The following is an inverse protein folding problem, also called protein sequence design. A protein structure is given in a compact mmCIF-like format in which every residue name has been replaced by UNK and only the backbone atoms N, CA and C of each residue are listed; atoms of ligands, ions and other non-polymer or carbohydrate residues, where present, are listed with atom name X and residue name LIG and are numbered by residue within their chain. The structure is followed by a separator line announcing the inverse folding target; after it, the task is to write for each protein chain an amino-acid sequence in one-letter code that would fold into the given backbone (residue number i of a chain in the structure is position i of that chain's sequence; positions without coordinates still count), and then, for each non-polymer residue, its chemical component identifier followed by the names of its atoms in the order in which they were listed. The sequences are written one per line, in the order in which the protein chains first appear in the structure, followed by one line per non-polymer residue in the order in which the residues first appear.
data_IF_221358450287
#
_entry.id   IF_221358450287
#
_cell.length_a   1.000
_cell.length_b   1.000
_cell.length_c   1.000
_cell.angle_alpha   90.00
_cell.angle_beta   90.00
_cell.angle_gamma   90.00
#
_symmetry.space_group_name_H-M   'P 1'
#
loop_
_entity.id
_entity.type
_entity.pdbx_description
1 polymer ?
#
# COMPACT_ATOMS: atom_id res chain seq x y z
N UNK A 1 -43.01 -15.46 15.26
CA UNK A 1 -42.70 -16.79 15.04
C UNK A 1 -43.05 -17.48 15.98
N UNK A 2 -43.12 -17.26 17.04
CA UNK A 2 -44.05 -18.12 18.11
C UNK A 2 -45.41 -18.06 18.40
N UNK A 3 -45.85 -16.98 18.13
CA UNK A 3 -47.73 -16.63 17.66
C UNK A 3 -47.80 -17.03 15.95
N UNK A 4 -47.22 -17.29 15.30
CA UNK A 4 -47.43 -17.75 14.23
C UNK A 4 -47.85 -19.10 14.44
N UNK A 5 -46.56 -19.84 14.84
CA UNK A 5 -46.46 -21.36 14.77
C UNK A 5 -47.78 -21.99 15.80
N UNK A 6 -47.57 -21.33 17.24
CA UNK A 6 -48.81 -21.54 18.01
C UNK A 6 -50.62 -21.27 17.04
N UNK A 7 -50.76 -20.56 15.96
CA UNK A 7 -51.60 -20.12 15.30
C UNK A 7 -52.07 -21.60 13.96
N UNK A 8 -50.34 -21.55 13.70
CA UNK A 8 -50.58 -22.98 12.67
C UNK A 8 -50.64 -24.01 12.94
N UNK A 9 -50.52 -24.23 14.30
CA UNK A 9 -50.66 -25.54 15.40
C UNK A 9 -52.35 -25.90 15.60
N UNK A 10 -52.85 -24.60 15.96
CA UNK A 10 -54.25 -24.52 16.37
C UNK A 10 -55.32 -24.60 14.88
N UNK A 11 -54.71 -24.44 13.65
CA UNK A 11 -55.05 -24.55 12.13
C UNK A 11 -54.52 -25.81 11.55
N UNK A 12 -54.35 -26.76 12.39
CA UNK A 12 -53.78 -27.94 11.83
C UNK A 12 -52.91 -28.01 10.36
N UNK A 13 -52.43 -26.73 10.31
CA UNK A 13 -50.96 -26.57 9.09
C UNK A 13 -50.01 -26.65 9.81
N UNK A 14 -49.05 -27.39 8.77
CA UNK A 14 -47.92 -27.88 8.83
C UNK A 14 -47.11 -27.09 8.53
N UNK A 15 -46.14 -26.39 10.17
CA UNK A 15 -45.04 -25.76 10.33
C UNK A 15 -43.94 -26.17 10.32
N UNK A 16 -43.44 -27.05 9.20
CA UNK A 16 -42.20 -27.28 9.34
C UNK A 16 -41.26 -26.54 8.74
N UNK A 17 -41.85 -25.54 7.69
CA UNK A 17 -41.05 -24.66 6.83
C UNK A 17 -40.63 -23.66 7.47
N UNK A 18 -40.78 -23.50 8.36
CA UNK A 18 -40.61 -22.49 9.60
C UNK A 18 -38.90 -22.33 10.16
N UNK A 19 -37.66 -22.51 9.23
CA UNK A 19 -36.72 -22.69 9.60
C UNK A 19 -35.62 -21.54 9.89
N UNK A 20 -36.54 -21.20 11.29
CA UNK A 20 -35.73 -20.00 11.81
C UNK A 20 -34.99 -20.67 13.13
N UNK A 21 -33.80 -21.37 12.64
CA UNK A 21 -32.90 -22.06 13.28
C UNK A 21 -31.59 -21.23 14.19
N UNK A 22 -32.12 -20.44 15.02
CA UNK A 22 -31.50 -20.22 16.48
C UNK A 22 -31.90 -21.60 17.47
N UNK A 23 -30.75 -22.06 17.37
CA UNK A 23 -30.50 -23.55 18.48
C UNK A 23 -30.70 -23.45 19.77
N UNK A 24 -30.59 -22.16 20.48
CA UNK A 24 -30.55 -21.78 21.62
C UNK A 24 -31.16 -20.39 21.68
N UNK A 25 -31.56 -20.79 23.30
CA UNK A 25 -33.12 -19.62 23.45
C UNK A 25 -32.22 -18.66 24.34
N UNK A 26 -32.78 -17.62 24.63
CA UNK A 26 -32.35 -15.91 25.49
C UNK A 26 -31.98 -16.62 26.50
N UNK A 27 -32.80 -17.23 26.97
CA UNK A 27 -32.22 -17.79 28.37
C UNK A 27 -30.73 -18.89 28.80
N UNK A 28 -30.78 -19.45 27.64
CA UNK A 28 -29.84 -20.32 27.69
C UNK A 28 -28.30 -19.63 27.19
N UNK A 29 -28.24 -18.38 26.50
CA UNK A 29 -27.74 -17.60 26.49
C UNK A 29 -26.95 -16.90 27.60
N UNK A 30 -28.10 -16.05 28.38
CA UNK A 30 -28.44 -15.50 29.40
C UNK A 30 -27.51 -16.53 30.91
N UNK A 31 -27.32 -17.67 30.91
CA UNK A 31 -26.89 -18.80 31.44
C UNK A 31 -25.95 -19.23 31.51
N UNK A 32 -25.22 -19.26 30.05
CA UNK A 32 -23.90 -20.13 29.53
C UNK A 32 -23.23 -18.38 29.89
N UNK A 33 -23.34 -17.16 29.53
CA UNK A 33 -22.59 -16.00 29.14
C UNK A 33 -22.37 -15.44 31.05
N UNK A 34 -23.27 -16.16 32.20
CA UNK A 34 -22.75 -15.53 33.09
C UNK A 34 -21.80 -16.20 33.55
N UNK A 35 -21.20 -17.77 33.32
CA UNK A 35 -20.03 -18.43 33.71
C UNK A 35 -18.50 -18.60 32.67
N UNK A 36 -19.19 -17.92 31.71
CA UNK A 36 -18.15 -17.55 30.16
C UNK A 36 -16.78 -16.54 30.49
N UNK A 37 -15.38 -17.37 30.18
CA UNK A 37 -14.57 -16.33 30.28
C UNK A 37 -14.31 -15.52 28.65
N UNK A 38 -14.38 -16.18 27.65
CA UNK A 38 -14.35 -16.31 26.19
C UNK A 38 -15.47 -16.48 25.77
N UNK A 39 -15.52 -16.09 24.31
CA UNK A 39 -16.31 -16.58 23.00
C UNK A 39 -16.42 -17.61 22.92
N UNK A 40 -15.10 -18.56 22.93
CA UNK A 40 -15.15 -19.73 22.98
C UNK A 40 -15.79 -20.51 24.00
N UNK A 41 -16.01 -20.48 25.29
CA UNK A 41 -16.98 -21.03 26.38
C UNK A 41 -18.45 -20.79 25.92
N UNK A 42 -19.05 -19.58 25.25
CA UNK A 42 -19.95 -19.13 25.23
C UNK A 42 -20.50 -19.94 24.24
N UNK A 43 -19.78 -20.62 22.75
CA UNK A 43 -20.14 -21.51 21.80
C UNK A 43 -20.19 -23.10 22.08
N UNK A 44 -19.47 -23.50 23.42
CA UNK A 44 -18.75 -24.44 24.10
C UNK A 44 -20.53 -24.66 24.68
N UNK A 45 -20.70 -23.84 25.68
CA UNK A 45 -21.44 -23.73 26.58
C UNK A 45 -23.16 -23.80 25.85
N UNK A 46 -23.21 -23.30 24.28
CA UNK A 46 -24.39 -23.28 23.79
C UNK A 46 -24.66 -24.36 23.06
N UNK A 47 -23.12 -25.21 22.46
CA UNK A 47 -23.51 -26.58 21.58
C UNK A 47 -23.41 -26.29 20.61
N UNK A 48 -23.40 -25.14 20.07
CA UNK A 48 -23.05 -24.90 18.75
C UNK A 48 -21.67 -24.59 18.15
N UNK A 49 -21.86 -25.26 16.52
CA UNK A 49 -20.45 -25.76 16.07
C UNK A 49 -19.62 -24.17 15.57
N UNK A 50 -18.08 -24.36 16.25
CA UNK A 50 -17.59 -22.88 16.23
C UNK A 50 -16.97 -22.33 15.17
N UNK A 51 -17.55 -21.52 14.40
CA UNK A 51 -17.34 -20.71 12.96
C UNK A 51 -17.83 -19.81 13.04
N UNK A 52 -17.19 -18.91 12.27
CA UNK A 52 -16.79 -17.31 11.54
C UNK A 52 -18.72 -16.57 11.86
N UNK A 53 -19.73 -17.72 11.31
CA UNK A 53 -20.86 -16.92 11.11
C UNK A 53 -21.57 -16.75 12.66
N UNK A 54 -21.03 -18.07 13.19
CA UNK A 54 -21.60 -18.37 14.63
C UNK A 54 -21.41 -17.49 15.50
N UNK A 55 -20.14 -17.12 15.22
CA UNK A 55 -19.86 -16.02 16.64
C UNK A 55 -20.38 -14.83 15.99
N UNK A 56 -20.56 -14.47 14.86
CA UNK A 56 -21.11 -12.91 14.89
C UNK A 56 -22.60 -13.25 15.32
N UNK A 57 -23.22 -14.43 15.05
CA UNK A 57 -24.74 -14.35 15.17
C UNK A 57 -24.90 -14.47 16.64
N UNK A 58 -23.84 -14.87 17.42
CA UNK A 58 -24.17 -14.96 18.73
C UNK A 58 -23.69 -13.71 19.41
N UNK A 59 -22.89 -12.94 18.93
CA UNK A 59 -22.17 -11.33 19.57
C UNK A 59 -23.70 -10.52 19.46
N UNK A 60 -23.82 -10.46 18.26
CA UNK A 60 -24.91 -9.67 17.45
C UNK A 60 -26.33 -9.77 18.75
N UNK A 61 -26.58 -11.20 18.69
CA UNK A 61 -27.86 -11.41 19.70
C UNK A 61 -27.70 -10.62 21.47
N UNK A 62 -26.47 -11.35 21.82
CA UNK A 62 -26.20 -10.98 23.04
C UNK A 62 -25.90 -9.73 23.84
N UNK A 63 -25.74 -8.89 22.67
CA UNK A 63 -25.74 -7.64 22.28
C UNK A 63 -26.88 -6.63 22.49
N UNK A 64 -27.63 -7.37 21.41
CA UNK A 64 -29.54 -6.75 21.36
C UNK A 64 -29.78 -7.59 22.77
N UNK A 65 -29.32 -8.26 23.13
CA UNK A 65 -30.18 -8.48 24.66
C UNK A 65 -29.75 -7.68 26.16
N UNK A 66 -28.78 -6.26 25.76
CA UNK A 66 -28.20 -5.56 26.00
C UNK A 66 -27.32 -6.40 27.68
N UNK A 67 -26.99 -7.55 27.10
CA UNK A 67 -25.62 -8.63 28.24
C UNK A 67 -24.22 -7.60 27.83
N UNK A 68 -23.42 -7.83 29.19
CA UNK A 68 -22.57 -7.32 29.06
C UNK A 68 -21.08 -8.16 28.69
N UNK A 69 -21.16 -7.97 27.52
CA UNK A 69 -19.86 -8.79 26.64
C UNK A 69 -18.21 -8.30 26.97
N UNK A 70 -18.23 -7.03 27.55
CA UNK A 70 -16.73 -6.96 28.11
C UNK A 70 -16.29 -8.00 28.74
N UNK A 71 -16.59 -8.54 29.67
CA UNK A 71 -15.94 -9.95 30.50
C UNK A 71 -15.59 -11.08 29.35
N UNK A 72 -16.05 -11.21 28.27
CA UNK A 72 -15.63 -12.12 27.31
C UNK A 72 -14.71 -11.84 26.13
N UNK A 73 -14.56 -10.50 25.89
CA UNK A 73 -13.17 -10.32 25.40
C UNK A 73 -12.04 -10.53 26.06
N UNK A 74 -11.37 -11.46 24.97
CA UNK A 74 -9.87 -11.94 25.77
C UNK A 74 -9.58 -11.03 26.30
N UNK A 75 -9.08 -10.91 27.44
CA UNK A 75 -8.01 -9.81 27.99
C UNK A 75 -7.00 -9.86 26.96
N UNK A 76 -7.23 -8.74 26.59
CA UNK A 76 -6.17 -7.77 25.67
C UNK A 76 -5.76 -7.67 26.63
N UNK A 77 -4.56 -8.15 26.77
CA UNK A 77 -3.32 -7.85 28.08
C UNK A 77 -3.21 -6.36 28.04
N UNK A 78 -3.37 -5.80 28.81
CA UNK A 78 -3.61 -4.28 28.46
C UNK A 78 -1.89 -3.90 28.47
N UNK A 79 -1.56 -4.30 27.14
CA UNK A 79 -0.31 -3.72 26.87
C UNK A 79 -0.38 -2.11 26.68
N UNK A 80 0.73 -2.19 28.08
CA UNK A 80 0.60 -0.67 28.44
C UNK A 80 1.17 -0.01 27.19
N UNK A 81 -0.05 1.05 26.75
CA UNK A 81 0.61 1.82 24.96
C UNK A 81 1.32 1.87 25.16
N UNK A 82 2.05 0.80 24.22
CA UNK A 82 3.30 0.76 24.11
C UNK A 82 4.06 1.85 23.48
N UNK A 83 5.37 2.15 23.95
CA UNK A 83 6.20 3.19 23.94
C UNK A 83 5.85 3.42 22.04
N UNK A 84 5.12 4.72 21.66
CA UNK A 84 5.63 5.03 19.96
C UNK A 84 6.65 4.14 19.55
N UNK A 85 6.45 3.06 18.17
CA UNK A 85 7.49 2.52 17.32
C UNK A 85 8.22 4.29 16.93
N UNK A 86 9.40 3.70 17.66
CA UNK A 86 10.48 4.78 17.41
C UNK A 86 12.02 3.47 16.56
N UNK A 87 11.16 3.77 15.47
CA UNK A 87 12.30 3.02 14.54
C UNK A 87 13.42 4.22 13.74
N UNK A 88 14.77 4.59 14.08
CA UNK A 88 15.64 4.83 13.35
C UNK A 88 15.91 4.85 11.74
N UNK A 89 15.83 5.20 11.15
CA UNK A 89 16.31 5.11 9.09
C UNK A 89 17.50 4.36 9.43
N UNK A 90 17.55 3.51 8.41
CA UNK A 90 18.92 2.76 8.19
C UNK A 90 19.35 3.08 6.80
N UNK A 91 20.37 4.12 6.31
CA UNK A 91 20.80 4.41 5.21
C UNK A 91 21.07 2.84 4.17
N UNK A 92 21.78 2.18 4.91
CA UNK A 92 22.13 0.87 4.28
C UNK A 92 21.04 0.13 3.84
N UNK A 93 19.90 0.31 3.88
CA UNK A 93 18.40 -0.21 3.84
C UNK A 93 17.80 1.08 2.35
N UNK A 94 18.43 1.60 2.21
CA UNK A 94 18.21 2.38 0.98
C UNK A 94 17.81 2.31 -0.34
N UNK A 95 18.53 1.55 -0.57
CA UNK A 95 18.36 0.40 -2.11
C UNK A 95 17.25 -0.29 -2.09
N UNK A 96 16.39 -0.95 -0.91
CA UNK A 96 15.45 -1.80 -1.05
C UNK A 96 14.28 -0.83 -0.71
N UNK A 97 14.49 0.59 0.14
CA UNK A 97 13.26 1.56 -0.29
C UNK A 97 13.30 2.27 -1.10
N UNK A 98 14.39 2.45 -1.78
CA UNK A 98 14.46 3.47 -3.28
C UNK A 98 13.20 3.27 -4.42
N UNK A 99 12.83 2.36 -4.71
CA UNK A 99 11.39 1.92 -5.10
C UNK A 99 10.15 2.87 -5.09
N UNK A 100 10.20 2.03 -3.54
CA UNK A 100 8.84 3.03 -2.68
C UNK A 100 8.80 4.12 -2.65
N UNK A 101 9.96 4.84 -2.52
CA UNK A 101 10.01 6.22 -2.36
C UNK A 101 9.97 6.58 -4.29
N UNK A 102 10.12 6.31 -4.89
CA UNK A 102 9.62 6.98 -6.69
C UNK A 102 8.47 6.92 -6.81
N UNK A 103 7.79 5.40 -6.47
CA UNK A 103 6.27 5.05 -6.21
C UNK A 103 6.04 6.11 -5.98
N UNK A 104 5.79 6.57 -4.71
CA UNK A 104 5.00 7.71 -3.96
C UNK A 104 5.55 8.64 -4.53
N UNK A 105 6.69 9.63 -5.02
CA UNK A 105 7.17 10.88 -5.64
C UNK A 105 5.93 10.36 -7.07
N UNK A 106 5.86 9.82 -7.78
CA UNK A 106 5.31 10.12 -8.90
C UNK A 106 3.89 9.99 -8.94
N UNK A 107 3.18 8.69 -8.22
CA UNK A 107 1.80 9.20 -7.72
C UNK A 107 1.58 10.37 -6.85
N UNK A 108 2.39 11.01 -6.26
CA UNK A 108 1.86 12.08 -5.41
C UNK A 108 1.68 13.17 -6.65
N UNK A 109 2.74 12.94 -7.66
CA UNK A 109 2.96 14.20 -8.91
C UNK A 109 1.66 13.53 -9.91
N UNK A 110 0.61 12.84 -9.51
CA UNK A 110 -0.37 12.01 -10.61
C UNK A 110 0.27 11.26 -11.73
N UNK A 111 0.97 10.63 -11.76
CA UNK A 111 1.47 9.26 -12.38
C UNK A 111 0.34 8.32 -11.74
N UNK A 112 0.05 7.47 -12.59
CA UNK A 112 -0.23 6.49 -12.29
C UNK A 112 0.82 5.12 -12.23
N UNK A 113 1.33 4.31 -11.81
CA UNK A 113 2.45 3.32 -11.63
C UNK A 113 2.02 2.07 -11.28
N UNK A 114 2.79 1.64 -12.08
CA UNK A 114 2.53 -0.44 -12.26
C UNK A 114 4.05 -1.06 -11.82
N UNK A 115 4.18 -2.12 -11.40
CA UNK A 115 5.32 -2.77 -10.95
C UNK A 115 5.47 -3.41 -11.78
N UNK A 116 6.35 -4.41 -12.96
CA UNK A 116 6.43 -5.73 -13.68
C UNK A 116 6.25 -6.67 -12.86
N UNK A 117 5.48 -7.86 -13.27
CA UNK A 117 5.52 -9.12 -12.15
C UNK A 117 6.83 -9.74 -12.36
N UNK A 118 7.37 -9.86 -13.56
CA UNK A 118 8.71 -10.62 -13.50
C UNK A 118 9.95 -9.05 -13.58
N UNK A 119 10.98 -9.85 -13.44
CA UNK A 119 12.18 -9.02 -13.15
C UNK A 119 12.94 -8.62 -14.69
N UNK A 120 12.23 -6.79 -14.65
CA UNK A 120 12.79 -6.35 -15.68
C UNK A 120 14.23 -5.81 -15.83
N UNK A 121 14.27 -4.82 -16.76
CA UNK A 121 15.28 -3.49 -17.25
C UNK A 121 15.11 -2.57 -16.24
N UNK A 122 13.64 -2.36 -16.30
CA UNK A 122 13.60 -0.84 -15.81
C UNK A 122 12.58 -1.33 -14.57
N UNK A 123 12.38 -0.73 -12.79
CA UNK A 123 12.24 -1.07 -11.86
C UNK A 123 10.10 -0.37 -11.44
N UNK A 124 9.95 0.24 -12.61
CA UNK A 124 8.27 0.79 -12.31
C UNK A 124 8.11 1.28 -14.00
N UNK A 125 6.53 0.94 -13.95
CA UNK A 125 6.37 1.75 -15.37
C UNK A 125 5.40 3.35 -15.02
N UNK A 126 5.90 4.43 -15.62
CA UNK A 126 4.58 5.27 -15.29
C UNK A 126 4.10 5.87 -16.21
N UNK A 127 2.62 5.88 -15.96
CA UNK A 127 1.83 6.79 -17.19
C UNK A 127 1.82 8.51 -17.03
N UNK A 128 2.75 8.87 -18.07
CA UNK A 128 2.13 10.31 -18.05
C UNK A 128 1.25 10.89 -19.36
N UNK A 129 1.19 12.21 -19.54
CA UNK A 129 0.65 12.74 -19.99
C UNK A 129 1.40 12.35 -21.95
N UNK A 130 2.32 12.40 -22.11
CA UNK A 130 3.37 11.68 -23.08
C UNK A 130 3.17 10.46 -23.66
N UNK A 131 2.10 9.49 -22.70
CA UNK A 131 2.40 7.90 -22.87
C UNK A 131 3.75 7.27 -21.24
N UNK A 132 3.46 6.04 -21.54
CA UNK A 132 4.21 5.24 -20.45
C UNK A 132 5.72 5.42 -20.57
N UNK A 133 6.41 5.44 -19.53
CA UNK A 133 7.58 5.79 -18.99
C UNK A 133 8.18 4.64 -18.36
N UNK A 134 9.36 3.48 -18.81
CA UNK A 134 9.94 2.73 -18.15
C UNK A 134 10.76 4.14 -17.27
N UNK A 135 11.25 3.60 -15.97
CA UNK A 135 11.48 3.75 -14.64
C UNK A 135 13.11 3.04 -14.36
N UNK A 136 13.94 2.94 -14.69
CA UNK A 136 14.90 2.19 -13.54
C UNK A 136 15.18 3.48 -12.62
N UNK A 137 14.92 2.92 -10.87
CA UNK A 137 15.68 3.56 -10.10
C UNK A 137 16.78 3.02 -9.15
N UNK A 138 17.76 4.16 -9.01
CA UNK A 138 19.20 3.81 -8.40
C UNK A 138 19.28 4.44 -7.19
N UNK A 139 20.10 4.10 -6.26
CA UNK A 139 20.18 5.02 -5.30
C UNK A 139 21.94 5.02 -4.45
N UNK A 140 22.25 5.99 -3.78
CA UNK A 140 23.32 6.01 -3.25
C UNK A 140 23.70 6.33 -1.75
N UNK A 141 23.80 5.60 -0.89
CA UNK A 141 23.64 5.61 0.25
C UNK A 141 24.57 6.77 1.32
N UNK A 142 25.69 6.61 0.35
CA UNK A 142 26.69 7.58 0.68
C UNK A 142 27.51 8.51 0.03
N UNK A 143 28.02 9.60 0.42
CA UNK A 143 28.67 10.27 -0.65
C UNK A 143 30.13 9.94 -0.31
N UNK A 144 31.06 10.62 -1.22
CA UNK A 144 32.65 10.10 -1.38
C UNK A 144 33.04 11.06 -0.44
N UNK A 145 34.14 11.02 0.13
CA UNK A 145 35.14 11.44 1.15
C UNK A 145 35.43 13.07 0.80
N UNK A 146 35.02 13.31 -0.58
CA UNK A 146 34.92 14.48 -0.93
C UNK A 146 33.78 15.18 -1.14
N UNK A 147 32.73 14.75 -1.03
CA UNK A 147 31.46 15.48 -0.04
C UNK A 147 30.39 14.91 -1.38
N UNK A 148 31.28 14.19 -2.66
CA UNK A 148 30.19 14.11 -3.69
C UNK A 148 29.41 13.26 -3.98
N UNK A 149 28.32 12.80 -4.55
CA UNK A 149 27.47 11.87 -4.71
C UNK A 149 28.01 11.18 -6.03
N UNK A 150 28.10 9.81 -5.87
CA UNK A 150 29.15 9.24 -6.99
C UNK A 150 27.03 8.05 -6.67
N UNK A 151 26.80 7.56 -8.18
CA UNK A 151 25.72 7.00 -8.22
C UNK A 151 26.29 6.02 -9.58
N UNK A 152 25.86 4.48 -8.79
CA UNK A 152 26.18 4.11 -10.14
C UNK A 152 24.81 3.66 -10.84
N UNK A 153 24.57 4.29 -12.42
CA UNK A 153 23.73 4.14 -13.54
C UNK A 153 23.54 2.80 -14.44
N UNK A 154 25.05 2.07 -14.30
CA UNK A 154 24.93 0.72 -15.11
C UNK A 154 24.37 -0.16 -14.35
N UNK A 155 24.23 -1.11 -15.77
CA UNK A 155 23.88 -2.51 -15.28
C UNK A 155 24.65 -3.21 -15.37
N UNK A 156 24.55 -4.76 -14.50
CA UNK A 156 25.52 -6.21 -14.86
C UNK A 156 24.95 -6.64 -16.15
N UNK A 157 25.74 -7.50 -16.69
CA UNK A 157 25.30 -8.33 -17.67
C UNK A 157 24.82 -9.39 -16.86
N UNK A 158 23.85 -10.33 -17.48
CA UNK A 158 22.77 -11.45 -16.69
C UNK A 158 24.67 -12.90 -16.87
N UNK A 159 25.54 -12.53 -16.17
CA UNK A 159 26.27 -13.27 -16.41
C UNK A 159 26.83 -14.01 -14.96
N UNK A 160 26.78 -15.15 -15.06
CA UNK A 160 26.90 -16.03 -13.26
C UNK A 160 28.22 -15.54 -12.52
N UNK A 161 29.18 -14.50 -13.81
CA UNK A 161 30.21 -14.00 -13.00
C UNK A 161 29.96 -12.59 -12.62
N UNK A 162 30.06 -12.52 -11.08
CA UNK A 162 29.98 -10.85 -10.69
C UNK A 162 31.32 -10.14 -10.95
N UNK A 163 32.13 -10.55 -11.36
CA UNK A 163 33.51 -9.90 -11.69
C UNK A 163 33.05 -8.93 -13.21
N UNK A 164 32.09 -9.06 -14.02
CA UNK A 164 31.78 -8.58 -15.41
C UNK A 164 31.46 -7.48 -14.90
N UNK A 165 32.08 -6.09 -15.68
CA UNK A 165 32.30 -4.81 -16.10
C UNK A 165 30.77 -3.95 -15.65
N UNK A 166 30.40 -3.04 -15.50
CA UNK A 166 29.10 -2.32 -15.51
C UNK A 166 28.95 -2.05 -17.02
N UNK A 167 27.57 -2.67 -17.29
CA UNK A 167 27.41 -1.78 -18.57
C UNK A 167 26.19 -0.74 -18.75
N UNK A 168 26.32 -0.08 -19.56
CA UNK A 168 24.94 1.13 -19.94
C UNK A 168 23.77 0.26 -20.21
N UNK A 169 23.01 1.37 -19.97
CA UNK A 169 21.50 0.93 -20.04
C UNK A 169 21.57 1.33 -21.57
N UNK A 170 20.65 0.75 -22.44
CA UNK A 170 20.17 0.69 -24.08
C UNK A 170 19.11 2.10 -23.50
N UNK A 171 19.23 3.21 -24.21
CA UNK A 171 17.97 4.30 -24.10
C UNK A 171 16.86 3.88 -24.64
N UNK A 172 16.72 2.83 -25.45
CA UNK A 172 15.58 2.19 -25.75
C UNK A 172 14.85 0.99 -24.61
N UNK A 173 15.50 0.82 -23.70
CA UNK A 173 15.36 -0.34 -22.72
C UNK A 173 14.74 0.82 -21.39
N UNK A 174 15.07 2.02 -21.77
CA UNK A 174 14.89 2.67 -20.01
C UNK A 174 14.42 4.22 -20.81
N UNK A 175 13.66 4.77 -20.33
CA UNK A 175 12.98 6.19 -20.65
C UNK A 175 13.73 6.91 -19.45
N UNK A 176 13.72 6.65 -18.56
CA UNK A 176 13.94 7.57 -16.92
C UNK A 176 15.33 7.08 -15.97
N UNK A 177 15.49 7.59 -15.17
CA UNK A 177 16.46 7.37 -13.76
C UNK A 177 15.88 7.81 -13.04
N UNK A 178 15.13 7.07 -12.17
CA UNK A 178 14.85 7.72 -10.82
C UNK A 178 16.35 7.72 -9.48
N UNK A 179 16.63 8.81 -8.92
CA UNK A 179 17.43 8.77 -8.14
C UNK A 179 17.38 9.24 -6.70
N UNK A 180 17.63 8.21 -5.82
CA UNK A 180 17.67 8.63 -4.37
C UNK A 180 18.74 8.67 -3.51
N UNK A 181 19.33 9.77 -2.99
CA UNK A 181 20.44 9.88 -2.46
C UNK A 181 20.01 9.82 -0.63
N UNK A 182 21.33 9.68 -0.25
CA UNK A 182 21.68 8.74 1.25
C UNK A 182 20.91 10.29 2.27
N UNK A 183 21.56 12.01 1.66
CA UNK A 183 20.74 13.01 2.48
C UNK A 183 19.54 13.39 2.14
N UNK A 184 18.54 12.44 1.40
CA UNK A 184 17.16 12.21 0.65
C UNK A 184 17.04 13.42 -0.59
N UNK A 185 18.47 13.66 -1.44
CA UNK A 185 18.20 14.56 -2.67
C UNK A 185 17.26 13.62 -3.70
N UNK A 186 16.06 13.88 -4.05
CA UNK A 186 15.80 13.55 -5.39
C UNK A 186 15.63 13.42 -6.55
N UNK A 187 15.78 13.06 -7.94
CA UNK A 187 16.37 13.08 -9.55
C UNK A 187 15.65 12.19 -10.03
N UNK A 188 14.67 13.15 -11.34
CA UNK A 188 14.66 12.31 -12.06
C UNK A 188 15.15 12.74 -13.82
N UNK A 189 16.19 12.09 -13.84
CA UNK A 189 16.73 12.27 -15.30
C UNK A 189 16.87 11.50 -16.17
N UNK A 190 16.25 11.74 -17.84
CA UNK A 190 16.34 10.84 -18.86
C UNK A 190 17.34 9.97 -19.03
N UNK A 191 17.07 9.31 -19.43
CA UNK A 191 18.20 8.14 -20.20
C UNK A 191 19.46 8.87 -21.32
N UNK A 192 18.18 9.68 -22.28
CA UNK A 192 19.26 10.18 -23.03
C UNK A 192 20.44 11.16 -22.95
N UNK A 193 20.02 12.07 -21.75
CA UNK A 193 21.01 13.23 -20.90
C UNK A 193 22.00 12.28 -20.31
N UNK A 194 22.10 10.82 -19.88
CA UNK A 194 23.01 10.27 -19.73
C UNK A 194 24.01 9.45 -20.27
N UNK A 195 23.59 9.12 -21.96
CA UNK A 195 24.45 8.96 -22.80
C UNK A 195 25.47 7.67 -22.55
N UNK A 196 25.05 6.49 -22.21
CA UNK A 196 25.78 5.62 -22.44
C UNK A 196 26.85 5.70 -21.13
N UNK A 197 27.00 6.14 -20.12
CA UNK A 197 27.49 5.88 -18.91
C UNK A 197 26.91 5.30 -17.50
N UNK A 198 27.96 4.67 -17.28
CA UNK A 198 27.80 3.32 -15.90
C UNK A 198 27.73 4.20 -14.86
N UNK A 199 28.22 5.24 -14.60
CA UNK A 199 28.01 6.03 -13.17
C UNK A 199 27.93 7.54 -13.43
N UNK A 200 27.75 8.42 -12.19
CA UNK A 200 27.52 9.97 -12.77
C UNK A 200 27.77 10.15 -11.10
N UNK A 201 28.24 11.74 -11.11
CA UNK A 201 27.94 12.17 -10.07
C UNK A 201 26.99 13.11 -10.55
N UNK A 202 25.77 13.04 -8.25
CA UNK A 202 24.66 13.31 -8.76
C UNK A 202 24.61 15.17 -9.03
N UNK A 203 25.47 15.72 -8.63
CA UNK A 203 26.00 17.48 -8.47
C UNK A 203 26.16 17.86 -10.08
N UNK A 204 26.51 17.15 -10.72
CA UNK A 204 26.69 17.47 -12.47
C UNK A 204 24.53 17.83 -12.98
N UNK A 205 24.19 16.91 -12.34
CA UNK A 205 22.77 16.56 -13.07
C UNK A 205 21.61 17.39 -11.80
N UNK A 206 21.63 18.88 -11.34
CA UNK A 206 21.21 19.85 -10.38
C UNK A 206 20.16 20.04 -11.11
N UNK A 207 19.76 19.91 -12.03
CA UNK A 207 19.28 20.83 -13.23
C UNK A 207 17.56 19.79 -13.43
N UNK A 208 18.10 18.52 -12.45
CA UNK A 208 16.97 17.32 -12.56
C UNK A 208 16.63 17.23 -11.43
N UNK A 209 17.10 17.98 -10.59
CA UNK A 209 16.70 17.62 -9.02
C UNK A 209 14.76 17.73 -9.03
N UNK A 210 14.38 16.53 -8.00
CA UNK A 210 13.07 16.97 -8.23
C UNK A 210 12.30 16.89 -6.58
N UNK A 211 13.54 17.28 -5.90
CA UNK A 211 13.11 18.02 -4.09
C UNK A 211 14.01 16.82 -3.49
N UNK A 212 13.25 16.54 -2.55
CA UNK A 212 13.79 15.94 -1.14
C UNK A 212 12.72 14.53 -0.69
N UNK A 213 13.17 13.86 -0.41
CA UNK A 213 12.14 13.04 0.25
C UNK A 213 11.56 13.03 1.68
N UNK A 214 12.28 14.04 2.64
CA UNK A 214 11.26 14.79 3.83
C UNK A 214 10.34 15.58 3.23
N UNK A 215 10.70 16.08 1.92
CA UNK A 215 9.11 17.19 1.33
C UNK A 215 8.57 16.00 0.63
N UNK A 216 8.19 15.15 0.71
CA UNK A 216 7.33 14.41 -0.58
C UNK A 216 5.70 14.81 -0.29
N UNK A 217 5.68 14.79 0.84
CA UNK A 217 4.15 15.07 1.71
C UNK A 217 3.81 16.72 2.11
N UNK A 218 5.19 18.14 2.00
CA UNK A 218 5.01 19.10 1.76
C UNK A 218 4.63 19.34 0.92
N UNK A 219 3.56 20.44 1.00
CA UNK A 219 3.82 21.21 -0.42
C UNK A 219 4.72 22.19 0.29
N UNK A 220 5.62 22.87 -0.85
CA UNK A 220 7.02 23.65 -1.15
C UNK A 220 6.56 24.66 -0.14
N UNK A 221 7.57 24.16 1.04
CA UNK A 221 7.84 25.35 1.53
C UNK A 221 8.83 25.95 1.29
N UNK A 222 8.50 27.67 0.89
CA UNK A 222 9.10 28.90 0.15
C UNK A 222 9.83 29.05 0.77
N UNK A 223 10.77 28.61 1.83
CA UNK A 223 12.12 28.76 2.65
C UNK A 223 13.07 28.27 2.12
N UNK A 224 12.99 26.81 1.79
CA UNK A 224 14.14 26.29 1.32
C UNK A 224 13.97 25.78 -0.05
N UNK A 225 13.83 26.05 -1.21
CA UNK A 225 13.47 25.88 -2.38
C UNK A 225 14.91 25.86 -3.31
N UNK A 226 15.28 24.94 -4.08
CA UNK A 226 16.35 24.99 -4.97
C UNK A 226 14.66 24.38 -6.25
N UNK A 227 13.93 25.91 -6.57
CA UNK A 227 13.42 25.65 -7.69
C UNK A 227 12.07 24.51 -7.85
N UNK A 228 11.41 25.30 -7.69
CA UNK A 228 9.66 24.48 -8.56
C UNK A 228 10.23 23.34 -9.60
N UNK A 229 9.66 22.33 -9.41
CA UNK A 229 10.08 21.05 -10.38
C UNK A 229 10.48 21.44 -11.42
N UNK A 230 12.09 21.15 -11.42
CA UNK A 230 12.92 21.53 -13.06
C UNK A 230 11.89 22.20 -14.11
N UNK A 231 12.09 23.03 -14.87
CA UNK A 231 11.40 23.41 -16.03
C UNK A 231 11.39 22.05 -16.82
N UNK A 232 12.36 21.22 -17.22
CA UNK A 232 12.32 20.32 -18.07
C UNK A 232 11.51 18.84 -17.27
N UNK A 233 11.36 18.98 -15.66
CA UNK A 233 10.55 17.72 -14.86
C UNK A 233 9.16 18.05 -15.45
N UNK A 234 8.74 19.39 -15.27
CA UNK A 234 7.36 19.64 -15.80
C UNK A 234 6.95 19.40 -17.10
N UNK A 235 7.99 19.84 -17.62
CA UNK A 235 7.80 19.95 -19.60
C UNK A 235 7.59 18.55 -20.22
N UNK A 236 8.15 17.62 -19.64
CA UNK A 236 8.64 16.44 -19.69
C UNK A 236 7.33 15.45 -19.15
N UNK A 237 7.12 15.68 -18.50
CA UNK A 237 5.62 14.98 -17.71
C UNK A 237 4.42 15.26 -17.91
N UNK A 238 4.53 17.02 -18.52
CA UNK A 238 3.38 17.07 -19.49
C UNK A 238 2.17 17.65 -18.25
N UNK A 239 2.73 17.79 -17.01
CA UNK A 239 2.30 18.04 -15.93
C UNK A 239 1.28 20.04 -16.06
N UNK A 240 0.20 20.00 -16.90
CA UNK A 240 -0.17 20.94 -17.08
C UNK A 240 -1.74 20.96 -16.17
N UNK A 241 -2.44 22.23 -15.80
CA UNK A 241 -2.89 21.47 -14.35
C UNK A 241 -3.89 20.41 -14.16
N UNK A 242 -3.73 20.20 -12.20
CA UNK A 242 -5.00 18.83 -12.39
C UNK A 242 -6.13 19.44 -12.77
N UNK A 243 -6.87 18.71 -13.09
CA UNK A 243 -8.45 18.69 -13.54
C UNK A 243 -9.10 17.10 -12.50
N UNK A 244 -9.14 17.50 -11.54
CA UNK A 244 -9.79 17.00 -10.34
C UNK A 244 -11.17 15.83 -11.02
N UNK A 245 -11.91 16.23 -11.73
CA UNK A 245 -13.35 15.89 -12.51
C UNK A 245 -12.77 14.47 -13.38
N UNK A 246 -11.57 14.10 -13.78
CA UNK A 246 -11.04 13.11 -15.10
C UNK A 246 -10.58 11.91 -14.41
N UNK A 247 -10.71 12.03 -13.44
CA UNK A 247 -10.60 10.51 -12.75
C UNK A 247 -12.04 9.57 -11.94
N UNK A 248 -12.78 10.12 -12.98
CA UNK A 248 -13.93 8.54 -12.55
C UNK A 248 -13.66 7.30 -12.97
N UNK A 249 -13.21 6.59 -12.56
CA UNK A 249 -12.33 5.49 -12.73
C UNK A 249 -14.08 4.24 -12.82
N UNK A 250 -14.27 4.61 -14.52
CA UNK A 250 -15.40 3.74 -15.03
C UNK A 250 -15.35 2.02 -15.07
N UNK A 251 -14.86 1.35 -13.58
CA UNK A 251 -14.88 0.07 -13.41
C UNK A 251 -16.18 -0.39 -12.88
N UNK A 252 -17.18 -0.66 -13.99
CA UNK A 252 -18.46 -1.41 -13.53
C UNK A 252 -19.59 -0.89 -14.54
N UNK A 253 -19.61 -1.16 -16.15
CA UNK A 253 -20.71 -1.26 -16.85
C UNK A 253 -19.99 -2.19 -18.14
N UNK A 254 -20.71 -3.65 -16.96
CA UNK A 254 -20.71 -4.61 -18.22
C UNK A 254 -21.73 -4.70 -18.92
N UNK A 255 -22.37 -4.79 -20.06
CA UNK A 255 -23.15 -4.30 -20.80
C UNK A 255 -23.19 -5.16 -22.42
N UNK A 256 -23.70 -6.05 -22.72
CA UNK A 256 -23.36 -6.91 -24.11
C UNK A 256 -23.91 -6.35 -25.13
N UNK A 257 -22.75 -6.23 -26.01
CA UNK A 257 -22.95 -5.71 -27.59
C UNK A 257 -24.24 -6.84 -28.17
N UNK A 258 -25.11 -6.41 -28.66
CA UNK A 258 -25.95 -6.66 -29.96
C UNK A 258 -25.85 -5.85 -30.97
#
# INVERSE_FOLDING_TARGET
MRALKKHADRQALDATHFTGQRQWSDRQLRAVMRDATSWTDVIAGLGVSDGKESRVRIKGHAMRLGLDCTILRPAESARPAGEPLKLTARPETLRAAAPALAMAWFTLHGCAVALPMEPEVYDLLVTTTDGVRRVQVKSSERSGRDGHWQVGIGRRPYVLDKSATKMPYDPDDIDLFFIVLGDGHLYVIPSSVLAGRTSIYADTYTAYRVGDASSLLGGASEADAPRRLSAYAREFLGLRGFDPEGFAFDVYSGGEAV
#
